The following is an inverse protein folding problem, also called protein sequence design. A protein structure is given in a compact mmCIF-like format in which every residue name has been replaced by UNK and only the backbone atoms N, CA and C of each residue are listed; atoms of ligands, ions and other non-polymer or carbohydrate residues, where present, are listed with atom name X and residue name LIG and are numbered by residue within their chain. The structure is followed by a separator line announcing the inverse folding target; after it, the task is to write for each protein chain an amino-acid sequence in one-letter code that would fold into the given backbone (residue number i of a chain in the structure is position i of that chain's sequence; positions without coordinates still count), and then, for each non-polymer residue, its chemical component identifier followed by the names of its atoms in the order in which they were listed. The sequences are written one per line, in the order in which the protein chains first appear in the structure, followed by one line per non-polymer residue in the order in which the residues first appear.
data_IF_844104520520
#
_entry.id   IF_844104520520
#
_cell.length_a   1.000
_cell.length_b   1.000
_cell.length_c   1.000
_cell.angle_alpha   90.00
_cell.angle_beta   90.00
_cell.angle_gamma   90.00
#
_symmetry.space_group_name_H-M   'P 1'
#
loop_
_entity.id
_entity.type
_entity.pdbx_description
1 polymer ?
#
# COMPACT_ATOMS: atom_id res chain seq x y z
N UNK A 1 -62.01 30.58 -33.04
CA UNK A 1 -61.45 29.14 -32.94
C UNK A 1 -60.19 28.89 -34.04
N UNK A 2 -59.37 30.05 -33.90
CA UNK A 2 -58.05 30.25 -34.64
C UNK A 2 -56.91 30.28 -34.44
N UNK A 3 -57.09 30.59 -32.46
CA UNK A 3 -55.72 30.79 -31.80
C UNK A 3 -55.15 29.86 -30.69
N UNK A 4 -56.23 29.02 -30.41
CA UNK A 4 -56.30 28.39 -29.56
C UNK A 4 -54.74 27.06 -30.17
N UNK A 5 -54.85 26.71 -31.06
CA UNK A 5 -54.57 25.81 -32.29
C UNK A 5 -52.93 26.39 -32.04
N UNK A 6 -52.52 27.56 -32.05
CA UNK A 6 -51.11 28.10 -32.07
C UNK A 6 -50.04 28.08 -30.81
N UNK A 7 -50.46 27.70 -29.77
CA UNK A 7 -49.98 27.90 -28.61
C UNK A 7 -49.43 26.55 -28.09
N UNK A 8 -50.65 25.11 -28.55
CA UNK A 8 -49.97 23.96 -28.39
C UNK A 8 -49.13 23.22 -29.21
N UNK A 9 -48.85 23.92 -30.04
CA UNK A 9 -47.71 23.20 -30.37
C UNK A 9 -46.50 23.65 -30.45
N UNK A 10 -46.11 24.69 -29.73
CA UNK A 10 -44.20 25.26 -29.51
C UNK A 10 -44.19 25.17 -27.80
N UNK A 11 -45.20 24.36 -27.47
CA UNK A 11 -44.67 23.48 -25.80
C UNK A 11 -44.16 22.29 -25.75
N UNK A 12 -44.44 21.51 -26.80
CA UNK A 12 -44.13 20.18 -27.34
C UNK A 12 -42.86 19.85 -27.80
N UNK A 13 -42.57 21.11 -28.94
CA UNK A 13 -41.34 20.85 -29.30
C UNK A 13 -39.60 21.23 -28.56
N UNK A 14 -40.16 22.51 -27.25
CA UNK A 14 -39.50 22.29 -26.21
C UNK A 14 -39.19 21.06 -25.53
N UNK A 15 -40.00 20.23 -25.26
CA UNK A 15 -39.95 19.27 -24.36
C UNK A 15 -39.16 18.11 -25.00
N UNK A 16 -39.17 18.04 -25.80
CA UNK A 16 -38.12 16.99 -27.05
C UNK A 16 -36.59 17.59 -26.59
N UNK A 17 -36.89 18.53 -26.53
CA UNK A 17 -35.36 19.24 -27.07
C UNK A 17 -34.69 19.25 -25.35
N UNK A 18 -35.56 18.76 -24.15
CA UNK A 18 -34.80 18.44 -22.87
C UNK A 18 -34.26 16.80 -22.57
N UNK A 19 -34.73 15.97 -23.49
CA UNK A 19 -34.95 14.56 -23.75
C UNK A 19 -33.23 14.02 -24.21
N UNK A 20 -32.78 14.67 -24.86
CA UNK A 20 -31.99 14.92 -25.71
C UNK A 20 -30.24 14.50 -25.04
N UNK A 21 -30.61 15.00 -24.16
CA UNK A 21 -29.27 15.20 -23.17
C UNK A 21 -28.90 13.83 -22.24
N UNK A 22 -29.80 12.90 -22.10
CA UNK A 22 -29.15 11.26 -21.81
C UNK A 22 -28.37 10.39 -22.65
N UNK A 23 -27.50 9.88 -21.98
CA UNK A 23 -26.74 9.01 -23.09
C UNK A 23 -26.13 9.39 -24.20
N UNK A 24 -24.71 9.89 -24.05
CA UNK A 24 -23.32 9.56 -25.04
C UNK A 24 -23.76 8.35 -24.48
N UNK A 25 -24.15 7.31 -25.05
CA UNK A 25 -23.34 5.56 -25.01
C UNK A 25 -22.26 5.79 -26.47
N UNK A 26 -21.77 5.61 -25.57
CA UNK A 26 -20.18 5.43 -26.58
C UNK A 26 -20.35 4.20 -27.72
N UNK A 27 -20.82 4.70 -28.44
CA UNK A 27 -21.31 3.20 -29.90
C UNK A 27 -19.97 2.73 -30.28
N UNK A 28 -18.74 3.32 -30.18
CA UNK A 28 -17.48 2.53 -30.49
C UNK A 28 -17.57 1.06 -30.09
N UNK A 29 -16.94 -0.09 -30.93
CA UNK A 29 -16.84 -1.56 -30.59
C UNK A 29 -16.15 -1.69 -29.46
N UNK A 30 -15.60 -1.31 -28.76
CA UNK A 30 -14.83 -0.98 -27.46
C UNK A 30 -15.89 -0.79 -26.27
N UNK A 31 -16.69 0.41 -26.66
CA UNK A 31 -17.67 0.66 -25.42
C UNK A 31 -18.46 -0.62 -25.16
N UNK A 32 -19.21 -1.25 -26.82
CA UNK A 32 -19.99 -2.50 -26.21
C UNK A 32 -19.24 -3.36 -25.97
N UNK A 33 -18.50 -3.77 -26.18
CA UNK A 33 -17.65 -5.04 -25.68
C UNK A 33 -17.51 -4.68 -23.74
N UNK A 34 -16.97 -3.70 -23.64
CA UNK A 34 -16.49 -3.72 -22.47
C UNK A 34 -17.89 -3.49 -21.44
N UNK A 35 -19.21 -2.99 -22.03
CA UNK A 35 -20.63 -2.97 -21.60
C UNK A 35 -21.26 -4.56 -21.67
N UNK A 36 -20.68 -5.51 -22.33
CA UNK A 36 -21.09 -6.82 -22.63
C UNK A 36 -20.50 -7.61 -21.82
N UNK A 37 -19.17 -7.08 -21.65
CA UNK A 37 -18.32 -7.58 -20.41
C UNK A 37 -18.93 -7.39 -18.61
N UNK A 38 -18.91 -6.41 -18.37
CA UNK A 38 -19.80 -5.98 -17.30
C UNK A 38 -20.98 -6.36 -16.72
N UNK A 39 -22.12 -6.49 -18.20
CA UNK A 39 -23.36 -7.09 -18.19
C UNK A 39 -23.03 -8.26 -17.55
N UNK A 40 -21.95 -9.53 -17.95
CA UNK A 40 -21.82 -10.53 -17.81
C UNK A 40 -21.27 -10.90 -15.92
N UNK A 41 -19.99 -9.57 -15.93
CA UNK A 41 -20.06 -9.72 -14.69
C UNK A 41 -20.51 -9.51 -13.82
N UNK A 42 -21.50 -8.81 -13.60
CA UNK A 42 -22.82 -8.53 -12.61
C UNK A 42 -24.24 -9.98 -12.91
N UNK A 43 -24.20 -10.31 -13.94
CA UNK A 43 -25.23 -11.60 -13.94
C UNK A 43 -24.17 -12.67 -13.15
N UNK A 44 -22.70 -12.73 -12.99
CA UNK A 44 -22.02 -13.64 -12.33
C UNK A 44 -22.03 -13.35 -10.61
N UNK A 45 -21.85 -12.02 -10.49
CA UNK A 45 -21.81 -11.81 -8.89
C UNK A 45 -23.34 -11.89 -8.39
N UNK A 46 -24.37 -11.71 -9.04
CA UNK A 46 -25.37 -11.76 -8.76
C UNK A 46 -25.97 -13.32 -8.00
N UNK A 47 -25.33 -14.47 -9.36
CA UNK A 47 -25.83 -15.83 -9.26
C UNK A 47 -24.78 -16.25 -8.48
N UNK A 48 -23.65 -15.92 -8.13
CA UNK A 48 -22.20 -15.88 -7.26
C UNK A 48 -21.35 -15.10 -6.32
N UNK A 49 -22.32 -14.96 -5.32
CA UNK A 49 -22.02 -13.59 -4.68
C UNK A 49 -20.25 -14.45 -3.79
N UNK A 50 -19.54 -13.09 -4.01
CA UNK A 50 -18.04 -13.38 -3.33
C UNK A 50 -18.09 -13.93 -1.85
N UNK A 51 -17.84 -14.72 -1.50
CA UNK A 51 -18.11 -15.62 -0.10
C UNK A 51 -17.79 -14.06 0.87
N UNK A 52 -18.55 -14.06 1.59
CA UNK A 52 -18.51 -13.17 3.59
C UNK A 52 -17.47 -13.86 4.55
N UNK A 53 -16.63 -13.58 4.85
CA UNK A 53 -15.99 -13.95 6.14
C UNK A 53 -16.56 -13.50 7.33
N UNK A 54 -16.62 -13.50 8.25
CA UNK A 54 -17.57 -13.17 9.39
C UNK A 54 -15.98 -13.17 10.34
N UNK A 55 -14.58 -13.72 9.98
CA UNK A 55 -13.62 -13.16 10.52
C UNK A 55 -12.55 -13.11 9.62
N UNK A 56 -11.25 -12.62 9.67
CA UNK A 56 -10.79 -12.16 8.64
C UNK A 56 -9.26 -12.41 10.11
N UNK A 57 -8.44 -13.76 9.52
CA UNK A 57 -6.82 -13.63 9.85
C UNK A 57 -6.34 -12.29 9.88
N UNK A 58 -6.25 -11.81 7.98
CA UNK A 58 -5.43 -11.21 7.95
C UNK A 58 -5.68 -9.30 8.66
N UNK A 59 -6.53 -9.54 9.02
CA UNK A 59 -7.17 -8.38 9.63
C UNK A 59 -6.65 -8.36 11.25
N UNK A 60 -6.62 -9.65 11.83
CA UNK A 60 -5.86 -10.09 12.95
C UNK A 60 -4.44 -9.41 12.94
N UNK A 61 -4.03 -10.15 12.01
CA UNK A 61 -2.36 -10.14 11.88
C UNK A 61 -1.80 -8.92 11.56
N UNK A 62 -2.44 -8.05 10.89
CA UNK A 62 -2.13 -6.79 11.06
C UNK A 62 -2.68 -6.00 12.30
N UNK A 63 -3.46 -6.02 13.39
CA UNK A 63 -3.59 -5.73 14.58
C UNK A 63 -2.47 -6.14 15.20
N UNK A 64 -2.36 -7.57 15.55
CA UNK A 64 -1.09 -7.66 16.16
C UNK A 64 0.53 -6.89 15.78
N UNK A 65 0.41 -7.24 14.25
CA UNK A 65 1.99 -6.49 14.19
C UNK A 65 1.39 -4.81 14.55
N UNK A 66 0.60 -4.21 14.51
CA UNK A 66 0.48 -2.82 15.40
C UNK A 66 0.57 -2.93 16.53
N UNK A 67 0.00 -3.93 17.34
CA UNK A 67 0.25 -4.15 18.69
C UNK A 67 1.91 -3.94 19.11
N UNK A 68 2.53 -5.08 18.54
CA UNK A 68 3.98 -4.94 18.60
C UNK A 68 4.80 -4.00 18.15
N UNK A 69 4.91 -3.67 17.28
CA UNK A 69 5.59 -2.59 16.60
C UNK A 69 5.25 -0.97 16.75
N UNK A 70 3.94 -0.84 17.19
CA UNK A 70 3.32 0.39 17.46
C UNK A 70 3.64 1.24 19.39
N UNK A 71 4.77 0.14 19.79
CA UNK A 71 5.23 0.93 20.85
C UNK A 71 6.92 1.17 20.59
N UNK A 72 6.71 2.71 21.62
CA UNK A 72 8.10 3.65 22.04
C UNK A 72 9.32 2.71 22.43
N UNK A 73 10.06 2.38 21.59
CA UNK A 73 11.20 1.67 22.25
C UNK A 73 11.71 0.21 22.55
N UNK A 74 10.34 -0.54 21.40
CA UNK A 74 10.42 -1.40 20.86
C UNK A 74 11.61 -1.80 20.64
N UNK A 75 12.65 -2.86 20.15
CA UNK A 75 13.71 -3.36 19.56
C UNK A 75 13.36 -4.57 18.56
N UNK A 76 14.24 -4.71 17.37
CA UNK A 76 13.52 -5.47 16.22
C UNK A 76 15.70 -6.42 16.47
N UNK A 77 14.95 -7.40 15.83
CA UNK A 77 16.31 -8.24 15.33
C UNK A 77 16.49 -9.06 14.64
N UNK A 78 17.69 -7.82 13.50
CA UNK A 78 17.35 -8.35 11.58
C UNK A 78 18.15 -8.88 11.38
N UNK A 79 17.90 -10.08 11.16
CA UNK A 79 18.84 -11.10 10.72
C UNK A 79 19.50 -11.26 9.25
N UNK A 80 20.08 -10.50 8.70
CA UNK A 80 21.21 -10.73 7.38
C UNK A 80 21.82 -11.79 6.82
N UNK A 81 21.45 -11.95 5.36
CA UNK A 81 22.19 -13.53 4.99
C UNK A 81 22.99 -13.14 3.95
N UNK A 82 24.22 -12.79 3.88
CA UNK A 82 24.81 -12.89 2.40
C UNK A 82 24.83 -13.74 1.27
N UNK A 83 25.76 -13.39 0.63
CA UNK A 83 25.81 -13.94 -1.04
C UNK A 83 25.97 -15.67 -0.56
N UNK A 84 27.13 -16.00 0.41
CA UNK A 84 27.76 -17.07 0.82
C UNK A 84 26.76 -18.06 1.66
N UNK A 85 25.31 -17.47 2.16
CA UNK A 85 24.31 -17.58 2.94
C UNK A 85 24.98 -18.09 4.31
N UNK A 86 26.06 -17.18 4.43
CA UNK A 86 25.87 -16.91 5.80
C UNK A 86 25.28 -15.85 6.54
N UNK A 87 24.83 -15.91 7.74
CA UNK A 87 24.10 -14.95 8.91
C UNK A 87 24.76 -14.23 9.78
N UNK A 88 24.74 -12.84 9.64
CA UNK A 88 24.75 -12.07 10.93
C UNK A 88 23.27 -11.21 11.55
N UNK A 89 23.53 -10.33 12.28
CA UNK A 89 22.29 -9.53 12.89
C UNK A 89 22.63 -8.71 13.80
N UNK A 90 21.80 -7.58 13.45
CA UNK A 90 21.76 -6.22 14.06
C UNK A 90 20.76 -6.25 15.03
N UNK A 91 21.00 -5.66 16.07
CA UNK A 91 19.45 -5.04 16.88
C UNK A 91 19.28 -3.81 16.97
N UNK A 92 18.24 -3.14 16.17
CA UNK A 92 17.87 -2.01 15.97
C UNK A 92 16.72 -1.26 16.75
N UNK A 93 16.86 0.39 17.03
CA UNK A 93 16.06 0.72 17.76
C UNK A 93 14.58 1.03 16.05
N UNK A 94 13.16 0.16 17.21
CA UNK A 94 12.33 0.07 16.00
C UNK A 94 12.61 -0.82 14.46
N UNK A 95 11.39 -0.75 13.86
CA UNK A 95 11.74 -1.20 12.81
C UNK A 95 12.86 -0.99 11.77
N UNK A 96 13.28 -1.76 10.88
CA UNK A 96 13.99 -0.99 9.43
C UNK A 96 13.40 -0.52 8.86
N UNK A 97 13.50 0.83 8.02
CA UNK A 97 12.63 1.73 7.60
C UNK A 97 13.02 1.56 6.55
N UNK A 98 12.10 0.77 4.92
CA UNK A 98 12.45 1.32 4.07
C UNK A 98 12.93 2.81 3.49
N UNK A 99 13.63 2.86 2.75
CA UNK A 99 14.28 4.12 2.23
C UNK A 99 13.38 4.91 1.57
N UNK A 100 12.46 4.51 0.91
CA UNK A 100 11.20 5.02 0.15
C UNK A 100 10.30 5.66 1.05
N UNK A 101 9.78 5.21 2.10
CA UNK A 101 9.53 6.35 3.47
C UNK A 101 9.80 7.41 3.70
N UNK A 102 8.58 8.20 3.03
CA UNK A 102 8.38 9.88 3.61
C UNK A 102 7.22 10.20 4.56
N UNK A 103 7.31 11.78 4.76
CA UNK A 103 6.73 12.18 6.01
C UNK A 103 5.73 12.91 5.32
N UNK A 104 5.70 13.62 3.89
CA UNK A 104 4.78 14.19 3.21
C UNK A 104 4.55 13.22 2.06
N UNK A 105 3.59 13.31 1.21
CA UNK A 105 2.76 12.98 0.23
C UNK A 105 4.29 12.89 -0.65
N UNK A 106 3.79 12.06 -1.76
CA UNK A 106 5.54 11.85 -3.35
C UNK A 106 4.43 12.09 -4.40
N UNK A 107 3.29 11.93 -4.27
CA UNK A 107 2.01 12.27 -5.23
C UNK A 107 0.87 12.76 -4.71
N UNK A 108 0.38 13.56 -5.58
CA UNK A 108 -0.97 14.32 -5.60
C UNK A 108 -1.53 14.82 -6.78
N UNK A 109 -2.90 13.89 -6.74
CA UNK A 109 -3.52 14.79 -8.20
C UNK A 109 -4.93 15.03 -8.03
N UNK A 110 -4.96 15.80 -8.55
CA UNK A 110 -6.34 16.88 -7.59
C UNK A 110 -7.12 16.88 -9.12
N UNK A 111 -8.79 16.51 -8.87
CA UNK A 111 -10.05 16.65 -9.69
C UNK A 111 -10.83 17.85 -9.74
N UNK A 112 -10.64 18.10 -11.29
CA UNK A 112 -11.13 19.44 -11.39
C UNK A 112 -12.52 18.84 -12.21
N UNK A 113 -13.87 19.92 -13.05
CA UNK A 113 -14.68 19.42 -13.37
C UNK A 113 -14.26 18.42 -14.58
N UNK A 114 -13.27 17.89 -15.06
CA UNK A 114 -12.99 17.59 -16.29
C UNK A 114 -12.36 15.93 -15.86
N UNK A 115 -11.76 15.22 -15.11
CA UNK A 115 -11.82 13.99 -14.23
C UNK A 115 -11.07 13.46 -12.98
N UNK A 116 -10.85 12.59 -12.71
CA UNK A 116 -9.62 12.13 -11.59
C UNK A 116 -8.45 12.17 -11.69
N UNK A 117 -7.69 12.49 -10.70
CA UNK A 117 -6.19 11.87 -10.53
C UNK A 117 -5.65 11.38 -9.19
N UNK A 118 -5.07 10.76 -9.10
CA UNK A 118 -4.39 10.07 -8.27
C UNK A 118 -3.32 10.84 -6.83
N UNK A 119 -3.73 10.64 -6.12
CA UNK A 119 -3.67 11.23 -4.69
C UNK A 119 -3.05 10.07 -3.78
N UNK A 120 -1.86 10.58 -3.34
CA UNK A 120 -1.36 9.40 -2.42
C UNK A 120 -2.35 9.29 -1.00
N UNK A 121 -2.28 8.65 -0.17
CA UNK A 121 -2.77 7.84 1.05
C UNK A 121 -1.51 7.68 1.90
N UNK A 122 -1.46 8.07 3.23
CA UNK A 122 -0.23 7.48 3.74
C UNK A 122 -1.03 6.02 4.56
N UNK A 123 0.29 5.36 4.16
CA UNK A 123 0.22 4.21 5.15
C UNK A 123 -0.66 4.21 6.12
N UNK A 124 -0.50 2.92 6.76
CA UNK A 124 -1.02 2.66 8.35
C UNK A 124 0.14 3.40 8.96
N UNK A 125 1.10 3.37 9.60
CA UNK A 125 2.25 4.13 9.86
C UNK A 125 2.09 5.60 9.93
N UNK A 126 1.42 6.37 8.90
CA UNK A 126 0.98 7.57 9.07
C UNK A 126 1.97 7.98 8.01
N UNK A 127 3.16 7.61 7.34
CA UNK A 127 3.83 7.60 6.25
C UNK A 127 3.54 7.45 4.79
N UNK A 128 4.02 7.91 3.86
CA UNK A 128 3.94 8.08 2.72
C UNK A 128 5.02 7.26 1.65
N UNK A 129 4.89 6.36 0.51
CA UNK A 129 6.00 5.62 0.00
C UNK A 129 6.57 6.48 -1.42
N UNK A 130 7.87 6.44 -2.09
CA UNK A 130 7.98 6.91 -3.16
C UNK A 130 8.43 6.28 -4.36
N UNK A 131 7.61 5.08 -4.30
CA UNK A 131 7.74 4.20 -5.41
C UNK A 131 9.32 3.78 -5.77
N UNK A 132 10.34 4.80 -5.59
CA UNK A 132 11.91 3.78 -5.85
C UNK A 132 12.72 3.57 -4.43
N UNK A 133 13.37 3.29 -4.59
CA UNK A 133 14.24 2.54 -3.63
C UNK A 133 13.87 1.97 -1.95
N UNK A 134 12.78 1.15 -2.08
CA UNK A 134 12.00 0.68 -1.00
C UNK A 134 12.63 -0.85 -0.71
N UNK A 135 14.15 -1.30 -1.51
CA UNK A 135 14.85 -2.34 -1.51
C UNK A 135 15.85 -1.85 -0.32
N UNK A 136 16.10 -0.65 -0.22
CA UNK A 136 17.38 -0.20 0.59
C UNK A 136 16.77 0.30 2.47
N UNK A 137 16.85 -0.68 3.23
CA UNK A 137 16.17 0.12 4.38
C UNK A 137 17.68 0.16 5.67
N UNK A 138 16.94 1.54 6.46
CA UNK A 138 17.90 2.05 7.36
C UNK A 138 16.97 1.83 9.03
N UNK A 139 18.14 2.34 9.74
CA UNK A 139 17.51 2.77 10.78
C UNK A 139 18.56 3.02 11.90
N UNK A 140 18.74 2.50 13.14
CA UNK A 140 19.82 3.33 14.35
C UNK A 140 20.01 1.68 15.17
N UNK A 141 21.03 1.16 15.35
CA UNK A 141 21.47 -0.05 16.28
C UNK A 141 21.30 0.81 17.65
N UNK A 142 21.01 -0.18 18.34
CA UNK A 142 20.23 -0.25 19.95
C UNK A 142 21.05 0.48 20.29
N UNK A 143 22.16 -0.53 20.61
CA UNK A 143 23.43 -0.41 21.41
C UNK A 143 24.28 0.95 21.53
N UNK A 144 24.41 1.63 20.48
CA UNK A 144 25.42 2.35 19.67
C UNK A 144 24.93 3.65 19.84
N UNK A 145 23.51 3.72 18.99
CA UNK A 145 23.05 4.41 18.01
C UNK A 145 23.29 4.88 16.63
N UNK A 146 24.63 3.88 16.14
CA UNK A 146 24.83 4.17 15.06
C UNK A 146 24.38 4.17 13.84
N UNK A 147 23.88 5.16 12.42
CA UNK A 147 23.37 4.72 11.54
C UNK A 147 23.49 3.20 10.82
N UNK A 148 22.77 2.58 10.02
CA UNK A 148 22.44 1.51 10.28
C UNK A 148 21.79 1.26 8.50
N UNK A 149 22.59 0.98 7.85
CA UNK A 149 21.79 1.21 6.07
C UNK A 149 22.16 -0.15 5.47
N UNK A 150 20.88 -0.75 5.01
CA UNK A 150 21.21 -2.18 4.14
C UNK A 150 20.44 -2.13 3.20
N UNK A 151 20.88 -2.95 1.88
CA UNK A 151 19.83 -3.56 1.08
C UNK A 151 19.62 -4.37 0.60
N UNK A 152 18.33 -5.27 0.65
CA UNK A 152 18.37 -6.48 -0.27
C UNK A 152 17.80 -6.83 -1.59
N UNK A 153 18.33 -7.69 -2.05
CA UNK A 153 18.60 -8.08 -3.19
C UNK A 153 19.96 -8.40 -3.94
N UNK A 154 20.16 -9.03 -5.01
CA UNK A 154 21.15 -9.72 -5.44
C UNK A 154 21.98 -10.53 -4.78
N UNK A 155 21.38 -11.71 -3.89
CA UNK A 155 21.70 -12.60 -2.93
C UNK A 155 21.41 -12.34 -1.39
N UNK A 156 21.06 -10.96 -0.57
CA UNK A 156 21.32 -10.54 -0.01
C UNK A 156 19.32 -10.87 0.55
N UNK A 157 18.95 -11.15 1.96
CA UNK A 157 17.90 -11.56 1.88
C UNK A 157 18.26 -10.74 3.47
N UNK A 158 16.91 -10.56 4.50
CA UNK A 158 17.05 -10.59 6.10
C UNK A 158 15.73 -11.26 6.40
N UNK A 159 15.65 -11.29 7.48
CA UNK A 159 14.70 -11.87 8.27
C UNK A 159 14.45 -10.92 9.83
N UNK A 160 13.43 -10.98 9.93
CA UNK A 160 12.76 -9.84 11.34
C UNK A 160 12.08 -10.26 12.41
N UNK A 161 12.82 -10.42 13.39
CA UNK A 161 12.05 -10.70 14.89
C UNK A 161 11.68 -9.65 15.32
N UNK A 162 11.08 -9.76 16.34
CA UNK A 162 10.72 -8.88 17.46
C UNK A 162 10.91 -9.37 18.87
N UNK A 163 11.76 -10.52 18.51
CA UNK A 163 13.18 -11.17 19.86
C UNK A 163 13.99 -11.86 19.37
N UNK A 164 15.10 -12.21 19.76
CA UNK A 164 15.86 -13.30 19.47
C UNK A 164 14.99 -14.47 19.07
N UNK A 165 15.78 -14.98 17.94
CA UNK A 165 15.36 -16.03 17.61
C UNK A 165 16.26 -17.46 17.43
N UNK A 166 15.79 -18.57 18.17
CA UNK A 166 16.56 -19.70 18.91
C UNK A 166 16.59 -20.81 18.12
N UNK A 167 16.61 -20.95 16.56
CA UNK A 167 16.34 -21.41 15.11
C UNK A 167 17.61 -21.83 14.68
N UNK A 168 18.12 -23.30 14.60
CA UNK A 168 18.86 -23.65 14.19
C UNK A 168 19.75 -22.95 13.04
N UNK A 169 19.27 -22.39 12.54
CA UNK A 169 19.90 -21.92 11.22
C UNK A 169 20.33 -20.26 11.50
N UNK A 170 19.99 -19.83 12.85
CA UNK A 170 20.34 -18.82 13.38
C UNK A 170 21.55 -18.95 14.61
N UNK A 171 21.46 -19.92 14.59
CA UNK A 171 22.48 -20.57 15.74
C UNK A 171 24.34 -19.81 15.98
N UNK A 172 24.18 -20.14 14.99
CA UNK A 172 25.65 -19.36 14.37
C UNK A 172 26.30 -17.76 14.14
N UNK A 173 24.63 -17.45 14.22
CA UNK A 173 24.80 -15.73 13.56
C UNK A 173 25.68 -14.91 14.12
N UNK A 174 26.04 -13.86 14.04
CA UNK A 174 26.86 -13.18 15.13
C UNK A 174 26.27 -12.01 14.80
N UNK A 175 26.39 -11.38 15.78
CA UNK A 175 25.89 -9.75 16.33
C UNK A 175 27.01 -8.89 15.00
N UNK A 176 26.87 -8.05 14.22
CA UNK A 176 27.42 -7.52 13.51
C UNK A 176 28.12 -5.99 13.55
N UNK A 177 27.38 -5.92 15.22
CA UNK A 177 27.62 -4.35 16.25
C UNK A 177 27.90 -5.53 17.10
N UNK A 178 28.74 -3.73 17.98
CA UNK A 178 29.16 -4.04 19.51
C UNK A 178 27.38 -4.60 20.49
N UNK A 179 27.83 -5.51 21.15
CA UNK A 179 27.16 -5.94 22.31
C UNK A 179 26.61 -5.31 23.44
N UNK A 180 27.86 -4.05 23.77
CA UNK A 180 27.31 -2.70 24.76
C UNK A 180 27.82 -1.35 23.87
N UNK A 181 27.74 -0.67 24.40
CA UNK A 181 28.14 0.56 24.57
C UNK A 181 29.45 1.19 24.85
N UNK A 182 30.30 0.15 25.56
CA UNK A 182 31.37 0.28 26.14
C UNK A 182 32.22 -0.04 25.05
N UNK A 183 32.17 -1.06 24.28
CA UNK A 183 32.89 -2.05 23.21
C UNK A 183 32.79 -0.99 22.35
N UNK A 184 32.77 0.19 22.27
CA UNK A 184 33.43 1.35 21.24
C UNK A 184 34.23 2.57 21.71
N UNK A 185 34.48 2.29 22.63
CA UNK A 185 35.80 2.60 23.30
C UNK A 185 36.81 2.47 23.07
N UNK A 186 37.95 2.60 21.80
CA UNK A 186 39.25 2.62 21.66
C UNK A 186 39.40 3.99 20.97
#
# INVERSE_FOLDING_TARGET
MKTIARIAMTSVLALIAVLGLAACEDDSSQGKENAAKQSNYDALVANQPAGKMTYSPTREAINEWVKTWGKRGKLSYVYIQNGKGEYGYFVMKGLPVPRCKKLTPTEAVDSSSNGKVVVAQPGMDGTYDSGSACNAYFGFDATTGAYVEFTVGTNQSFFLFDQPMKMPEYADATQLGPTSAGDVAD
#
